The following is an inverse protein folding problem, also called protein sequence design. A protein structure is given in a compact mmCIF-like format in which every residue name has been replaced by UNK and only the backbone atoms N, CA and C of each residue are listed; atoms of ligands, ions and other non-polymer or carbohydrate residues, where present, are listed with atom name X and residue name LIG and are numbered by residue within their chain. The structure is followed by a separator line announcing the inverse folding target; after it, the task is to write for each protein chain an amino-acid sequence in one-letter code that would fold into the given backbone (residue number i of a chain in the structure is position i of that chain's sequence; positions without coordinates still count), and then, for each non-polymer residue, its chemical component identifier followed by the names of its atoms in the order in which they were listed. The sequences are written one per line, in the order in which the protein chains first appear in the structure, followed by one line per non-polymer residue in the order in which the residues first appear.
data_IF_509118087509
#
_entry.id   IF_509118087509
#
_cell.length_a   1.000
_cell.length_b   1.000
_cell.length_c   1.000
_cell.angle_alpha   90.00
_cell.angle_beta   90.00
_cell.angle_gamma   90.00
#
_symmetry.space_group_name_H-M   'P 1'
#
loop_
_entity.id
_entity.type
_entity.pdbx_description
1 polymer ?
#
# COMPACT_ATOMS: atom_id res chain seq x y z
N UNK A 1 -9.63 -0.77 -28.36
CA UNK A 1 -10.22 0.63 -28.81
C UNK A 1 -9.55 0.97 -26.88
N UNK A 2 -8.80 2.12 -26.36
CA UNK A 2 -8.29 2.66 -25.22
C UNK A 2 -9.52 3.83 -25.27
N UNK A 3 -10.13 3.55 -23.69
CA UNK A 3 -10.71 4.87 -23.43
C UNK A 3 -10.33 5.48 -22.17
N UNK A 4 -9.92 7.14 -22.09
CA UNK A 4 -9.27 7.71 -20.70
C UNK A 4 -10.27 7.97 -20.54
N UNK A 5 -10.56 8.61 -19.07
CA UNK A 5 -11.51 9.12 -18.36
C UNK A 5 -12.41 8.09 -17.62
N UNK A 6 -13.78 8.59 -16.93
CA UNK A 6 -15.14 7.76 -16.42
C UNK A 6 -15.46 6.89 -17.43
N UNK A 7 -16.30 5.95 -17.07
CA UNK A 7 -17.04 4.68 -17.34
C UNK A 7 -18.13 5.40 -18.75
N UNK A 8 -18.62 6.84 -17.91
CA UNK A 8 -19.98 7.17 -18.25
C UNK A 8 -20.93 5.90 -18.10
N UNK A 9 -22.05 5.74 -19.42
CA UNK A 9 -23.09 4.88 -19.63
C UNK A 9 -22.42 3.48 -20.14
N UNK A 10 -20.73 3.48 -20.09
CA UNK A 10 -20.16 2.11 -21.19
C UNK A 10 -20.76 0.83 -20.50
N UNK A 11 -21.23 0.37 -19.53
CA UNK A 11 -21.57 -0.84 -19.25
C UNK A 11 -23.41 -0.81 -19.63
N UNK A 12 -23.90 0.04 -19.38
CA UNK A 12 -25.70 0.09 -20.44
C UNK A 12 -25.20 -0.65 -21.74
N UNK A 13 -24.41 -0.60 -22.55
CA UNK A 13 -24.30 -1.34 -24.03
C UNK A 13 -23.79 -2.66 -23.69
N UNK A 14 -23.80 -3.37 -22.34
CA UNK A 14 -22.96 -4.55 -23.02
C UNK A 14 -24.04 -5.80 -22.84
N UNK A 15 -23.51 -6.38 -23.37
CA UNK A 15 -24.63 -7.85 -24.13
C UNK A 15 -24.00 -9.15 -22.95
N UNK A 16 -25.05 -10.19 -23.02
CA UNK A 16 -24.71 -11.68 -22.68
C UNK A 16 -23.29 -12.17 -22.91
N UNK A 17 -22.67 -11.70 -24.02
CA UNK A 17 -21.72 -12.22 -24.70
C UNK A 17 -20.55 -11.47 -24.11
N UNK A 18 -20.41 -10.40 -23.60
CA UNK A 18 -19.41 -9.60 -22.69
C UNK A 18 -18.81 -9.76 -21.79
N UNK A 19 -17.82 -9.98 -21.36
CA UNK A 19 -16.91 -9.72 -20.33
C UNK A 19 -16.19 -8.55 -19.34
N UNK A 20 -16.87 -8.37 -18.33
CA UNK A 20 -16.10 -7.41 -17.44
C UNK A 20 -14.67 -7.75 -16.81
N UNK A 21 -13.98 -7.25 -16.92
CA UNK A 21 -12.48 -7.64 -16.23
C UNK A 21 -12.33 -6.42 -15.55
N UNK A 22 -12.24 -6.41 -14.49
CA UNK A 22 -12.04 -5.01 -13.17
C UNK A 22 -11.13 -5.28 -12.47
N UNK A 23 -9.77 -4.44 -12.33
CA UNK A 23 -9.03 -4.05 -11.49
C UNK A 23 -8.93 -3.08 -10.51
N UNK A 24 -8.79 -2.72 -9.35
CA UNK A 24 -9.34 -1.85 -8.38
C UNK A 24 -9.61 -2.35 -7.11
N UNK A 25 -10.05 -1.65 -6.04
CA UNK A 25 -11.01 -1.16 -5.13
C UNK A 25 -11.98 -1.91 -5.40
N UNK A 26 -11.94 -2.87 -3.56
CA UNK A 26 -13.20 -3.61 -3.77
C UNK A 26 -14.26 -3.45 -3.57
N UNK A 27 -14.89 -2.18 -3.27
CA UNK A 27 -16.06 -0.90 -2.95
C UNK A 27 -16.22 -0.46 -4.67
N UNK A 28 -15.24 -0.48 -5.36
CA UNK A 28 -15.49 -0.19 -6.54
C UNK A 28 -15.97 -1.23 -7.58
N UNK A 29 -15.46 -2.60 -7.41
CA UNK A 29 -15.62 -3.41 -7.97
C UNK A 29 -17.31 -4.15 -7.95
N UNK A 30 -17.42 -4.16 -6.13
CA UNK A 30 -19.18 -4.52 -6.01
C UNK A 30 -20.09 -3.50 -6.48
N UNK A 31 -19.36 -2.22 -6.43
CA UNK A 31 -20.11 -1.19 -7.45
C UNK A 31 -20.69 -1.70 -9.09
N UNK A 32 -19.92 -1.84 -9.89
CA UNK A 32 -19.65 -2.11 -10.87
C UNK A 32 -20.70 -3.67 -10.95
N UNK A 33 -20.27 -4.66 -10.27
CA UNK A 33 -21.04 -6.08 -10.27
C UNK A 33 -22.67 -5.86 -9.94
N UNK A 34 -22.84 -4.41 -9.51
CA UNK A 34 -24.11 -4.18 -8.76
C UNK A 34 -24.77 -3.62 -10.39
N UNK A 35 -24.18 -3.55 -11.25
CA UNK A 35 -24.87 -2.99 -12.59
C UNK A 35 -26.36 -3.60 -12.78
N UNK A 36 -27.57 -3.01 -12.89
CA UNK A 36 -28.72 -3.61 -13.56
C UNK A 36 -28.15 -4.88 -14.76
N UNK A 37 -27.54 -3.91 -15.83
CA UNK A 37 -27.31 -4.78 -17.27
C UNK A 37 -26.17 -5.59 -16.95
N UNK A 38 -25.30 -5.40 -15.74
CA UNK A 38 -24.36 -6.87 -15.84
C UNK A 38 -25.43 -8.44 -15.16
N UNK A 39 -26.06 -7.82 -14.27
CA UNK A 39 -26.91 -8.74 -13.18
C UNK A 39 -27.98 -9.61 -13.92
N UNK A 40 -29.15 -8.85 -15.01
CA UNK A 40 -29.89 -9.19 -15.74
C UNK A 40 -29.38 -9.81 -17.09
N UNK A 41 -28.25 -9.73 -17.77
CA UNK A 41 -27.95 -10.06 -18.79
C UNK A 41 -27.04 -11.56 -18.76
N UNK A 42 -26.87 -11.42 -17.19
CA UNK A 42 -25.55 -12.07 -16.21
C UNK A 42 -23.93 -12.43 -17.03
N UNK A 43 -23.79 -11.04 -17.34
CA UNK A 43 -22.40 -10.74 -17.85
C UNK A 43 -21.47 -11.06 -16.77
N UNK A 44 -20.47 -11.91 -17.73
CA UNK A 44 -19.16 -12.58 -16.84
C UNK A 44 -18.46 -11.50 -15.95
N UNK A 45 -18.48 -11.57 -14.97
CA UNK A 45 -17.65 -10.38 -14.19
C UNK A 45 -16.04 -10.87 -13.20
N UNK A 46 -14.89 -10.33 -13.81
CA UNK A 46 -14.09 -11.14 -13.36
C UNK A 46 -13.40 -9.78 -12.60
N UNK A 47 -12.91 -9.58 -11.54
CA UNK A 47 -12.12 -8.62 -10.53
C UNK A 47 -10.80 -9.19 -9.79
N UNK A 48 -9.73 -8.29 -9.70
CA UNK A 48 -8.71 -8.30 -9.30
C UNK A 48 -8.68 -7.07 -8.03
N UNK A 49 -8.59 -7.67 -7.18
CA UNK A 49 -9.40 -5.95 -6.04
C UNK A 49 -8.63 -6.13 -4.73
N UNK A 50 -8.34 -5.46 -3.88
CA UNK A 50 -7.72 -5.06 -3.07
C UNK A 50 -6.78 -6.36 -2.66
N UNK A 51 -5.86 -6.41 -1.87
CA UNK A 51 -4.26 -7.24 -1.25
C UNK A 51 -3.50 -6.38 -0.52
N UNK A 52 -3.39 -7.74 0.78
CA UNK A 52 -2.42 -7.63 1.91
C UNK A 52 -1.17 -8.09 2.25
N UNK A 53 -0.51 -7.88 1.05
CA UNK A 53 0.86 -8.87 0.80
C UNK A 53 1.82 -8.49 2.04
N UNK A 54 2.34 -9.53 2.62
CA UNK A 54 3.11 -9.71 3.96
C UNK A 54 4.42 -10.16 2.80
N UNK A 55 5.83 -10.17 3.61
CA UNK A 55 7.16 -10.15 3.64
C UNK A 55 7.22 -10.44 5.24
N UNK A 56 8.05 -11.83 4.85
CA UNK A 56 8.00 -12.58 6.38
C UNK A 56 9.68 -12.54 6.63
N UNK A 57 9.75 -12.56 8.03
CA UNK A 57 11.49 -12.81 8.20
C UNK A 57 11.64 -13.70 8.79
N UNK A 58 12.27 -14.78 8.26
CA UNK A 58 12.61 -16.08 9.20
C UNK A 58 14.10 -15.72 10.09
N UNK A 59 13.61 -16.56 11.26
CA UNK A 59 14.28 -16.30 12.60
C UNK A 59 15.28 -16.15 13.03
N UNK A 60 16.43 -16.75 12.04
CA UNK A 60 18.04 -16.77 11.24
C UNK A 60 18.23 -15.67 10.51
N UNK A 61 17.46 -14.86 10.40
CA UNK A 61 17.57 -13.54 9.74
C UNK A 61 17.69 -12.69 10.59
N UNK A 62 19.06 -12.64 10.84
CA UNK A 62 19.24 -11.49 12.19
C UNK A 62 20.06 -10.37 11.83
N UNK A 63 19.73 -9.27 12.64
CA UNK A 63 20.93 -8.08 12.18
C UNK A 63 22.45 -8.22 11.55
N UNK A 64 22.95 -7.74 10.51
CA UNK A 64 24.19 -8.31 10.24
C UNK A 64 24.32 -9.26 9.36
N UNK A 65 23.35 -10.30 8.92
CA UNK A 65 23.51 -11.46 7.86
C UNK A 65 22.90 -10.35 6.69
N UNK A 66 22.91 -11.15 5.74
CA UNK A 66 22.79 -10.55 4.29
C UNK A 66 21.36 -10.92 3.67
N UNK A 67 20.73 -11.78 4.58
CA UNK A 67 19.39 -12.26 4.63
C UNK A 67 18.52 -10.76 5.15
N UNK A 68 18.48 -10.57 6.01
CA UNK A 68 18.52 -9.85 6.90
C UNK A 68 18.49 -7.83 6.51
N UNK A 69 19.24 -7.81 5.78
CA UNK A 69 20.14 -6.40 5.06
C UNK A 69 18.78 -6.72 3.38
N UNK A 70 19.33 -7.70 3.09
CA UNK A 70 17.86 -7.98 1.61
C UNK A 70 16.54 -7.60 2.08
N UNK A 71 16.33 -8.36 2.89
CA UNK A 71 14.44 -7.69 3.43
C UNK A 71 14.62 -6.98 3.94
N UNK A 72 15.07 -5.54 4.24
CA UNK A 72 15.13 -4.69 4.69
C UNK A 72 15.08 -3.80 3.41
N UNK A 73 15.85 -3.86 2.16
CA UNK A 73 16.45 -3.59 1.25
C UNK A 73 14.52 -3.48 0.66
N UNK A 74 14.03 -4.89 0.07
CA UNK A 74 13.13 -5.33 -0.60
C UNK A 74 11.96 -4.73 -0.39
N UNK A 75 11.63 -4.72 1.32
CA UNK A 75 10.59 -3.95 1.87
C UNK A 75 10.38 -2.77 1.79
N UNK A 76 12.22 -1.93 1.87
CA UNK A 76 12.08 -0.66 1.41
C UNK A 76 11.40 0.11 0.45
N UNK A 77 11.72 -0.92 -0.61
CA UNK A 77 11.73 -0.73 -1.82
C UNK A 77 10.40 -1.40 -2.49
N UNK A 78 9.42 -2.09 -2.00
CA UNK A 78 8.91 -2.42 -2.45
C UNK A 78 7.12 -1.38 -1.43
N UNK A 79 7.87 -0.92 -0.96
CA UNK A 79 6.88 0.88 0.10
C UNK A 79 7.24 1.71 -1.16
N UNK A 80 7.98 2.25 -1.38
CA UNK A 80 8.45 3.40 -2.07
C UNK A 80 8.29 3.16 -3.48
N UNK A 81 8.48 2.15 -4.38
CA UNK A 81 8.28 2.29 -5.81
C UNK A 81 7.12 2.71 -6.11
N UNK A 82 6.91 3.57 -7.00
CA UNK A 82 5.82 3.84 -7.43
C UNK A 82 5.02 4.92 -6.41
N UNK A 83 5.63 5.11 -5.81
CA UNK A 83 4.81 5.21 -4.00
C UNK A 83 3.43 4.56 -3.26
N UNK A 84 4.15 3.14 -3.41
CA UNK A 84 3.42 2.03 -2.74
C UNK A 84 2.28 1.63 -3.30
N UNK A 85 1.82 2.24 -4.65
CA UNK A 85 0.64 2.10 -5.74
C UNK A 85 1.19 0.76 -6.80
N UNK A 86 1.08 -0.24 -6.17
CA UNK A 86 1.31 -1.69 -6.58
C UNK A 86 0.53 -2.61 -5.86
N UNK A 87 -0.02 -3.47 -6.27
CA UNK A 87 -1.35 -4.73 -6.09
C UNK A 87 0.25 -5.35 -5.42
N UNK A 88 1.59 -5.54 -5.64
CA UNK A 88 2.33 -6.16 -5.28
C UNK A 88 2.76 -5.87 -4.08
N UNK A 89 2.69 -4.37 -3.74
CA UNK A 89 3.25 -3.75 -2.37
C UNK A 89 3.10 -4.34 -1.19
N UNK A 90 4.23 -4.33 -0.07
CA UNK A 90 4.04 -4.99 0.91
C UNK A 90 3.23 -4.29 1.79
N UNK A 91 2.24 -4.50 2.38
CA UNK A 91 1.44 -4.07 3.41
C UNK A 91 1.73 -3.93 4.91
N UNK A 92 1.99 -6.01 5.35
CA UNK A 92 2.12 -6.44 6.36
C UNK A 92 3.96 -7.24 6.36
N UNK A 93 4.58 -6.43 7.42
CA UNK A 93 5.67 -6.64 7.49
C UNK A 93 5.72 -7.66 8.97
N UNK A 94 6.04 -9.18 8.72
CA UNK A 94 6.42 -10.27 9.37
C UNK A 94 7.47 -10.44 10.32
N UNK A 95 7.91 -10.51 11.58
CA UNK A 95 9.15 -10.39 11.98
C UNK A 95 9.23 -11.19 13.51
N UNK A 96 10.14 -12.06 13.67
CA UNK A 96 9.97 -12.40 14.83
C UNK A 96 10.00 -11.23 15.57
N UNK A 97 9.46 -11.59 16.93
CA UNK A 97 9.61 -10.56 18.33
C UNK A 97 10.38 -10.02 18.33
N UNK A 98 11.29 -11.02 18.67
CA UNK A 98 12.83 -10.35 19.48
C UNK A 98 13.63 -9.52 18.38
N UNK A 99 12.89 -9.26 17.07
CA UNK A 99 13.77 -8.76 15.77
C UNK A 99 13.23 -7.55 15.77
N UNK A 100 11.85 -7.13 16.03
CA UNK A 100 10.76 -6.17 15.52
C UNK A 100 11.65 -4.82 15.47
N UNK A 101 12.03 -3.96 16.81
CA UNK A 101 12.88 -3.20 16.92
C UNK A 101 13.95 -2.77 16.41
N UNK A 102 14.52 -3.68 16.14
CA UNK A 102 15.69 -3.62 14.73
C UNK A 102 15.34 -3.81 13.64
N UNK A 103 14.32 -4.10 13.38
CA UNK A 103 13.29 -4.28 11.87
C UNK A 103 12.94 -3.05 11.74
N UNK A 104 12.29 -2.24 12.52
CA UNK A 104 12.02 -0.82 12.40
C UNK A 104 12.95 0.28 12.24
N UNK A 105 13.67 -0.10 13.37
CA UNK A 105 14.91 0.85 13.30
C UNK A 105 15.66 1.07 11.79
N UNK A 106 16.04 -0.19 10.93
CA UNK A 106 16.41 -0.15 9.84
C UNK A 106 15.71 0.16 8.95
N UNK A 107 14.40 -0.04 8.77
CA UNK A 107 13.60 0.43 7.73
C UNK A 107 13.37 1.68 7.97
N UNK A 108 13.35 2.32 9.17
CA UNK A 108 13.39 4.17 9.10
C UNK A 108 14.29 4.77 8.69
N UNK A 109 15.55 3.78 9.41
CA UNK A 109 16.71 4.66 8.49
C UNK A 109 17.01 4.35 6.69
N UNK A 110 16.57 3.65 6.46
CA UNK A 110 16.26 3.43 5.21
C UNK A 110 15.42 4.54 4.23
N UNK A 111 14.17 4.39 4.82
CA UNK A 111 13.07 5.37 4.60
C UNK A 111 13.27 6.97 4.79
N UNK A 112 13.94 7.10 5.81
CA UNK A 112 14.33 8.43 5.52
C UNK A 112 15.16 9.27 4.39
N UNK A 113 16.27 8.16 3.90
CA UNK A 113 16.65 8.21 2.77
C UNK A 113 16.25 8.61 1.24
N UNK A 114 14.99 8.08 1.82
CA UNK A 114 14.25 8.25 0.64
C UNK A 114 13.30 9.92 0.03
N UNK A 115 14.14 10.33 -1.05
CA UNK A 115 13.65 11.78 -1.35
C UNK A 115 12.53 11.68 -2.48
N UNK A 116 11.44 12.78 -1.78
CA UNK A 116 9.93 12.79 -2.53
C UNK A 116 10.15 14.12 -3.07
N UNK A 117 9.76 13.91 -4.82
CA UNK A 117 9.90 15.10 -5.17
C UNK A 117 9.32 14.53 -6.58
N UNK A 118 9.61 15.82 -7.61
CA UNK A 118 9.16 15.71 -8.91
C UNK A 118 10.22 14.69 -10.04
N UNK A 119 9.91 13.51 -9.95
CA UNK A 119 10.34 12.45 -10.78
C UNK A 119 11.31 12.80 -11.89
N UNK A 120 11.49 14.21 -12.44
CA UNK A 120 12.38 14.26 -13.59
C UNK A 120 13.82 14.96 -12.76
N UNK A 121 14.01 14.96 -11.61
CA UNK A 121 15.14 15.22 -11.03
C UNK A 121 15.73 13.59 -10.71
N UNK A 122 17.05 13.90 -10.86
CA UNK A 122 17.81 12.73 -10.38
C UNK A 122 17.83 11.69 -9.35
N UNK A 123 18.19 12.98 -8.73
CA UNK A 123 17.81 12.23 -7.12
C UNK A 123 16.51 12.53 -6.53
N UNK A 124 15.39 12.03 -7.40
CA UNK A 124 14.24 11.57 -6.77
C UNK A 124 13.90 10.38 -6.75
N UNK A 125 13.67 9.84 -5.32
CA UNK A 125 13.07 8.60 -5.43
C UNK A 125 12.45 7.82 -5.44
N UNK A 126 10.87 8.86 -5.14
CA UNK A 126 9.48 8.74 -5.25
C UNK A 126 8.76 9.99 -5.46
N UNK A 127 8.16 9.82 -6.36
CA UNK A 127 6.80 10.82 -6.65
C UNK A 127 5.47 10.65 -6.03
N UNK A 128 4.91 11.30 -6.45
CA UNK A 128 3.25 11.50 -6.29
C UNK A 128 2.62 10.47 -6.12
N UNK A 129 1.22 10.62 -5.89
CA UNK A 129 0.57 9.59 -5.55
C UNK A 129 -0.43 9.98 -7.16
N UNK A 130 -1.05 9.05 -7.69
CA UNK A 130 -1.85 9.52 -9.14
C UNK A 130 -2.97 10.22 -8.90
N UNK A 131 -3.42 10.93 -7.85
CA UNK A 131 -4.53 12.10 -7.52
C UNK A 131 -4.44 12.36 -6.04
N UNK A 132 -5.01 13.58 -5.71
CA UNK A 132 -5.58 14.11 -4.47
C UNK A 132 -6.44 13.45 -3.71
N UNK A 133 -7.39 12.70 -4.52
CA UNK A 133 -8.14 11.14 -4.29
C UNK A 133 -7.44 10.41 -4.05
N UNK A 134 -6.53 9.97 -4.46
CA UNK A 134 -6.12 9.06 -3.95
C UNK A 134 -4.97 8.99 -2.58
N UNK A 135 -4.40 10.73 -2.33
CA UNK A 135 -3.39 10.69 -0.97
C UNK A 135 -4.58 11.02 0.28
N UNK A 136 -5.92 11.22 -0.52
CA UNK A 136 -6.87 11.39 0.75
C UNK A 136 -7.42 9.94 1.27
N UNK A 137 -7.33 9.41 0.43
CA UNK A 137 -7.74 7.77 0.73
C UNK A 137 -6.77 6.90 1.23
N UNK A 138 -5.24 7.26 0.87
CA UNK A 138 -3.95 6.68 1.66
C UNK A 138 -4.30 6.88 3.08
N UNK A 139 -4.35 8.79 3.52
CA UNK A 139 -4.04 9.39 4.39
C UNK A 139 -5.79 8.86 5.49
N UNK A 140 -6.37 8.51 4.78
CA UNK A 140 -7.40 8.47 5.82
C UNK A 140 -7.69 6.51 6.04
N UNK A 141 -7.34 5.70 5.25
CA UNK A 141 -6.75 4.61 5.37
C UNK A 141 -5.26 4.45 6.47
N UNK A 142 -4.37 5.01 6.13
CA UNK A 142 -3.36 5.53 7.33
C UNK A 142 -4.08 5.69 9.09
N UNK A 143 -4.99 6.57 9.16
CA UNK A 143 -5.70 7.24 9.97
C UNK A 143 -6.68 5.47 10.66
N UNK A 144 -7.04 5.13 9.75
CA UNK A 144 -7.73 3.76 10.46
C UNK A 144 -6.94 2.74 11.18
N UNK A 145 -5.52 2.43 10.56
CA UNK A 145 -4.24 1.67 10.65
C UNK A 145 -3.72 2.59 12.19
N UNK A 146 -4.18 3.79 12.43
CA UNK A 146 -3.39 4.20 13.67
C UNK A 146 -4.39 3.74 14.70
N UNK A 147 -5.59 3.14 14.43
CA UNK A 147 -6.42 2.77 15.64
C UNK A 147 -5.98 1.75 16.04
N UNK A 148 -5.64 0.89 15.54
CA UNK A 148 -4.72 -0.63 16.70
C UNK A 148 -3.38 -0.48 16.06
N UNK A 149 -2.64 0.50 15.50
CA UNK A 149 -0.65 0.73 14.79
C UNK A 149 -0.18 1.84 15.56
N UNK A 150 0.99 2.09 16.16
CA UNK A 150 1.64 3.37 16.22
C UNK A 150 2.76 3.67 14.99
N UNK A 151 1.65 4.56 14.21
CA UNK A 151 3.17 5.25 13.19
C UNK A 151 4.35 5.30 14.18
N UNK A 152 5.43 5.21 13.81
CA UNK A 152 6.99 4.95 14.37
C UNK A 152 8.02 5.52 13.39
N UNK A 153 7.44 5.62 11.67
CA UNK A 153 8.23 7.07 10.96
C UNK A 153 7.46 7.42 9.62
N UNK A 154 7.36 8.39 9.48
CA UNK A 154 6.89 9.24 8.39
C UNK A 154 6.04 9.79 9.04
N UNK A 155 5.74 11.37 9.06
CA UNK A 155 4.80 11.95 9.52
C UNK A 155 4.06 13.11 8.01
N UNK A 156 2.57 12.71 7.88
CA UNK A 156 2.34 13.36 6.28
C UNK A 156 2.28 14.92 6.59
N UNK A 157 2.52 15.35 7.99
CA UNK A 157 2.60 16.88 8.23
C UNK A 157 3.46 17.72 8.22
N UNK A 158 4.83 16.63 8.22
CA UNK A 158 6.29 17.11 7.87
C UNK A 158 7.63 16.30 7.46
N UNK A 159 7.11 16.77 5.65
CA UNK A 159 8.39 16.13 5.01
C UNK A 159 8.23 16.98 4.21
N UNK A 160 9.45 16.97 3.11
CA UNK A 160 9.87 17.96 2.30
C UNK A 160 9.81 17.23 1.00
N UNK A 161 9.05 17.88 0.07
CA UNK A 161 8.92 17.79 -1.72
C UNK A 161 10.15 18.63 -2.52
N UNK A 162 10.95 17.88 -3.25
CA UNK A 162 12.08 18.59 -4.32
C UNK A 162 11.73 19.05 -5.26
N UNK A 163 11.87 19.92 -5.96
CA UNK A 163 11.64 20.38 -6.97
C UNK A 163 9.96 20.42 -7.83
N UNK A 164 8.98 20.35 -6.74
CA UNK A 164 7.50 20.40 -7.08
C UNK A 164 7.13 20.88 -5.93
N UNK A 165 5.72 21.22 -6.19
CA UNK A 165 4.77 22.44 -5.07
C UNK A 165 4.03 21.36 -4.34
N UNK A 166 4.53 21.05 -3.05
CA UNK A 166 3.79 19.86 -2.63
C UNK A 166 2.27 19.94 -1.75
N UNK A 167 1.64 21.53 -2.10
CA UNK A 167 -0.15 21.51 -1.57
C UNK A 167 -0.39 21.31 -3.25
N UNK A 168 0.25 21.68 -4.82
CA UNK A 168 -0.42 20.90 -5.15
C UNK A 168 -0.71 19.34 -5.91
N UNK A 169 0.75 19.15 -5.71
CA UNK A 169 1.09 18.09 -5.47
C UNK A 169 -0.01 16.34 -5.07
N UNK A 170 0.16 15.42 -5.33
CA UNK A 170 -0.61 14.24 -4.32
C UNK A 170 0.72 13.55 -3.47
N UNK A 171 1.64 14.41 -3.03
CA UNK A 171 2.60 13.70 -2.18
C UNK A 171 2.17 13.34 -1.13
N UNK A 172 2.74 12.29 -0.32
CA UNK A 172 2.93 11.69 0.82
C UNK A 172 4.30 11.09 1.25
N UNK A 173 4.66 11.15 2.57
CA UNK A 173 6.11 10.54 2.61
C UNK A 173 5.63 8.61 2.88
N UNK A 174 6.57 8.23 3.17
CA UNK A 174 6.72 6.66 3.63
C UNK A 174 6.00 6.61 5.01
N UNK A 175 4.89 5.95 5.56
CA UNK A 175 4.63 5.47 6.73
C UNK A 175 4.97 4.21 7.13
N UNK A 176 5.54 4.12 7.98
CA UNK A 176 5.44 2.83 8.75
C UNK A 176 4.77 2.88 10.42
N UNK A 177 3.86 2.03 10.65
CA UNK A 177 3.27 2.04 11.78
C UNK A 177 3.93 0.45 12.17
N UNK A 178 3.58 0.35 13.49
CA UNK A 178 4.11 -0.80 14.35
C UNK A 178 2.95 -1.27 15.31
N UNK A 179 2.29 -2.41 14.98
CA UNK A 179 1.26 -2.92 15.84
C UNK A 179 1.78 -4.41 16.45
N UNK A 180 2.07 -3.36 18.09
CA UNK A 180 2.13 -4.54 19.17
C UNK A 180 1.38 -5.98 19.35
N UNK A 181 -0.28 -5.52 19.03
CA UNK A 181 -0.82 -7.05 19.30
C UNK A 181 -1.77 -7.68 18.17
N UNK A 182 -0.61 -7.78 17.32
CA UNK A 182 -1.17 -8.34 16.10
C UNK A 182 -2.63 -9.22 16.52
N UNK A 183 -2.28 -10.36 17.75
CA UNK A 183 -3.37 -11.25 17.80
C UNK A 183 -5.08 -10.90 17.70
N UNK A 184 -5.03 -9.72 18.40
CA UNK A 184 -6.00 -8.63 18.59
C UNK A 184 -6.47 -8.05 17.99
N UNK A 185 -5.41 -7.27 16.65
CA UNK A 185 -6.21 -6.41 15.82
C UNK A 185 -6.71 -7.12 14.65
N UNK A 186 -7.78 -5.98 14.04
CA UNK A 186 -8.66 -6.78 12.77
C UNK A 186 -7.61 -5.90 11.86
N UNK A 187 -7.64 -4.20 12.10
CA UNK A 187 -7.13 -3.24 11.01
C UNK A 187 -6.19 -3.83 9.78
N UNK A 188 -4.93 -3.74 10.75
CA UNK A 188 -3.98 -3.99 10.02
C UNK A 188 -3.61 -5.54 9.37
N UNK A 189 -5.12 -6.15 9.59
CA UNK A 189 -5.54 -6.90 8.35
C UNK A 189 -6.05 -6.95 7.48
N UNK A 190 -7.23 -6.14 7.56
CA UNK A 190 -8.23 -5.63 6.45
C UNK A 190 -8.44 -4.66 5.51
N UNK A 191 -7.12 -3.55 6.16
CA UNK A 191 -7.41 -2.36 5.57
C UNK A 191 -5.93 -2.32 4.68
N UNK A 192 -6.17 -2.14 3.08
CA UNK A 192 -5.38 -1.90 2.19
C UNK A 192 -5.29 -0.16 2.10
N UNK A 193 -3.93 0.49 2.88
CA UNK A 193 -3.46 1.61 2.00
C UNK A 193 -2.79 1.53 0.66
N UNK A 194 -3.47 1.77 -0.22
CA UNK A 194 -2.56 1.95 -1.49
C UNK A 194 -1.69 3.22 -1.96
N UNK A 195 -0.69 2.88 -1.33
CA UNK A 195 0.35 3.86 -0.82
C UNK A 195 1.71 3.43 -0.05
N UNK A 196 2.76 4.76 0.13
CA UNK A 196 3.59 3.81 0.73
C UNK A 196 3.74 3.96 2.26
N UNK A 197 2.35 2.67 2.49
CA UNK A 197 2.54 2.61 3.75
C UNK A 197 2.55 0.87 4.31
N UNK A 198 3.12 0.85 5.35
CA UNK A 198 3.12 -0.87 5.66
C UNK A 198 3.26 -0.45 7.14
N UNK A 199 2.92 -1.94 7.78
CA UNK A 199 2.47 -2.58 9.44
C UNK A 199 3.74 -3.53 9.73
N UNK A 200 4.67 -3.07 10.14
CA UNK A 200 5.38 -3.99 11.68
C UNK A 200 4.60 -4.53 12.21
N UNK A 201 4.82 -6.05 12.21
CA UNK A 201 3.97 -6.93 13.69
C UNK A 201 4.45 -7.95 14.30
N UNK A 202 5.24 -8.48 15.15
CA UNK A 202 5.57 -9.75 15.89
C UNK A 202 5.04 -10.61 15.57
N UNK A 203 5.79 -12.17 15.43
CA UNK A 203 5.37 -13.69 15.79
C UNK A 203 6.13 -14.21 16.47
N UNK A 204 5.84 -14.82 17.34
CA UNK A 204 6.73 -15.60 18.59
C UNK A 204 7.62 -16.53 17.87
N UNK A 205 6.96 -17.52 17.04
CA UNK A 205 7.55 -18.78 16.82
C UNK A 205 7.16 -19.38 15.49
N UNK A 206 7.71 -20.26 14.53
CA UNK A 206 7.24 -20.55 13.34
C UNK A 206 5.76 -20.99 13.44
N UNK A 207 5.28 -21.74 14.59
CA UNK A 207 3.36 -22.18 14.48
C UNK A 207 2.50 -21.37 15.15
N UNK A 208 3.18 -19.89 15.07
CA UNK A 208 2.18 -18.74 15.97
C UNK A 208 1.49 -18.50 13.85
#
# INVERSE_FOLDING_TARGET
QLVSGGLGDMLDHLTMQDVVSFTGSAQTALKLRQNPVILENSIRFVAEQDSLNASILGPDATPGTPEFDLFIKEVSREMTTKAGQKCTAVRRIITPTSQTEAVIEALSTRLAKTQIGDPRLESTRMGALVSNGQKRDVLEKAAILATEATRVFGDPEDFTVEGADAEKGAFVPPMLFHCENPDAAQRVHDTEAFGPVSTVMGYRDLDH
#
